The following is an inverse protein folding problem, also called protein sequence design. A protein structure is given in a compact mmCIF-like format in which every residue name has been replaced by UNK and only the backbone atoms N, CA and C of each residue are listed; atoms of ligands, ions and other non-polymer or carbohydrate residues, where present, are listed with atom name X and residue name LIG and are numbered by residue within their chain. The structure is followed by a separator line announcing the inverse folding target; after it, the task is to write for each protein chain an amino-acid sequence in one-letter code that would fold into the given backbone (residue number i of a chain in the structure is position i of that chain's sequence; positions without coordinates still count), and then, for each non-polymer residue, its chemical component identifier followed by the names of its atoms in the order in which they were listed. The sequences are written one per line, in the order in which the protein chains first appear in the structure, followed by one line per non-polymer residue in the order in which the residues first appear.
data_IF_720560884084
#
_entry.id   IF_720560884084
#
_cell.length_a   1.000
_cell.length_b   1.000
_cell.length_c   1.000
_cell.angle_alpha   90.00
_cell.angle_beta   90.00
_cell.angle_gamma   90.00
#
_symmetry.space_group_name_H-M   'P 1'
#
loop_
_entity.id
_entity.type
_entity.pdbx_description
1 polymer ?
#
# COMPACT_ATOMS: atom_id res chain seq x y z
N UNK A 1 27.92 32.15 -11.99
CA UNK A 1 27.03 31.34 -10.63
C UNK A 1 25.77 31.12 -11.25
N UNK A 2 25.74 29.84 -11.79
CA UNK A 2 24.21 28.83 -12.63
C UNK A 2 22.90 29.23 -11.01
N UNK A 3 22.82 30.03 -10.98
CA UNK A 3 21.49 30.44 -9.72
C UNK A 3 20.29 29.22 -10.29
N UNK A 4 20.22 28.74 -11.52
CA UNK A 4 19.21 27.72 -12.01
C UNK A 4 19.93 26.55 -11.66
N UNK A 5 20.81 26.17 -11.20
CA UNK A 5 21.45 24.42 -10.64
C UNK A 5 21.25 24.41 -9.33
N UNK A 6 20.72 25.37 -8.46
CA UNK A 6 20.47 25.44 -7.01
C UNK A 6 19.26 25.46 -7.20
N UNK A 7 18.52 26.06 -8.34
CA UNK A 7 17.02 25.94 -8.01
C UNK A 7 16.56 24.17 -8.46
N UNK A 8 17.22 23.84 -9.34
CA UNK A 8 17.10 22.34 -9.79
C UNK A 8 17.68 21.28 -8.74
N UNK A 9 18.45 21.25 -8.36
CA UNK A 9 18.63 20.28 -6.95
C UNK A 9 18.18 20.90 -6.01
N UNK A 10 17.70 21.54 -5.40
CA UNK A 10 16.32 22.02 -4.49
C UNK A 10 15.19 21.25 -5.15
N UNK A 11 14.48 21.54 -5.62
CA UNK A 11 13.46 20.86 -6.32
C UNK A 11 13.76 19.43 -6.12
N UNK A 12 14.65 19.42 -6.97
CA UNK A 12 14.71 17.30 -6.78
C UNK A 12 15.19 16.86 -5.44
N UNK A 13 15.42 17.53 -4.38
CA UNK A 13 15.82 17.32 -3.00
C UNK A 13 14.54 17.22 -2.39
N UNK A 14 13.83 17.68 -2.64
CA UNK A 14 12.30 18.25 -1.70
C UNK A 14 11.71 17.11 -2.30
N UNK A 15 11.24 16.68 -3.54
CA UNK A 15 10.95 15.39 -4.08
C UNK A 15 11.29 14.13 -3.93
N UNK A 16 12.51 14.33 -3.74
CA UNK A 16 12.96 12.93 -2.98
C UNK A 16 12.37 13.09 -1.76
N UNK A 17 12.89 13.60 -0.79
CA UNK A 17 12.28 13.65 0.37
C UNK A 17 10.54 13.30 0.80
N UNK A 18 9.87 14.08 0.49
CA UNK A 18 8.44 13.23 0.13
C UNK A 18 8.01 11.80 -0.36
N UNK A 19 8.89 11.14 -1.62
CA UNK A 19 9.00 9.94 -1.71
C UNK A 19 9.06 9.42 -0.77
N UNK A 20 10.41 9.69 0.38
CA UNK A 20 10.37 8.59 1.41
C UNK A 20 9.68 8.89 1.82
N UNK A 21 8.83 9.96 2.45
CA UNK A 21 8.05 10.37 3.73
C UNK A 21 6.52 9.41 3.46
N UNK A 22 6.37 9.53 1.81
CA UNK A 22 5.64 9.04 1.62
C UNK A 22 5.47 7.35 2.03
N UNK A 23 6.62 6.86 1.19
CA UNK A 23 7.33 5.35 1.40
C UNK A 23 7.30 4.71 2.98
N UNK A 24 8.28 5.49 3.98
CA UNK A 24 8.19 5.21 5.42
C UNK A 24 6.43 5.49 5.76
N UNK A 25 5.46 6.63 5.23
CA UNK A 25 4.08 6.66 5.97
C UNK A 25 3.48 4.82 5.38
N UNK A 26 3.41 4.76 4.23
CA UNK A 26 3.51 3.90 3.23
C UNK A 26 3.68 2.08 4.17
N UNK A 27 4.65 1.91 5.12
CA UNK A 27 5.47 1.35 5.50
C UNK A 27 4.72 0.91 7.35
N UNK A 28 4.69 2.35 7.33
CA UNK A 28 3.95 1.98 8.90
C UNK A 28 2.42 1.97 9.14
N UNK A 29 2.01 2.55 7.89
CA UNK A 29 0.33 2.39 7.92
C UNK A 29 -0.15 1.05 6.90
N UNK A 30 0.86 0.14 6.63
CA UNK A 30 0.50 -1.44 5.89
C UNK A 30 -0.27 -2.25 6.98
N UNK A 31 -1.18 -2.75 5.95
CA UNK A 31 -2.23 -3.63 6.87
C UNK A 31 -1.44 -4.77 7.09
N UNK A 32 -1.28 -5.39 8.42
CA UNK A 32 -0.16 -6.16 9.27
C UNK A 32 -1.17 -7.50 9.33
N UNK A 33 -0.48 -8.69 8.63
CA UNK A 33 -1.40 -10.11 8.78
C UNK A 33 -1.12 -10.54 9.44
N UNK A 34 -1.65 -11.31 10.31
CA UNK A 34 -1.40 -12.23 11.54
C UNK A 34 -1.11 -13.45 10.94
N UNK A 35 -0.06 -13.95 11.08
CA UNK A 35 1.18 -15.08 11.13
C UNK A 35 1.08 -15.84 12.44
N UNK A 36 0.12 -16.40 12.21
CA UNK A 36 -0.01 -17.74 13.23
C UNK A 36 -0.69 -18.55 13.27
N UNK A 37 -0.86 -19.52 14.25
CA UNK A 37 -2.18 -20.52 14.30
C UNK A 37 -3.43 -20.29 13.91
N UNK A 38 -3.93 -21.06 13.25
CA UNK A 38 -5.45 -20.91 12.88
C UNK A 38 -6.35 -20.96 13.93
N UNK A 39 -6.64 -19.63 13.75
CA UNK A 39 -7.66 -18.77 14.99
C UNK A 39 -9.38 -19.21 14.08
N UNK A 40 -10.16 -19.40 15.15
CA UNK A 40 -11.55 -19.10 14.60
C UNK A 40 -11.87 -17.76 14.44
N UNK A 41 -12.80 -17.79 13.08
CA UNK A 41 -13.23 -16.38 12.38
C UNK A 41 -13.86 -15.59 13.88
N UNK A 42 -14.39 -15.53 14.98
CA UNK A 42 -15.25 -15.38 15.23
C UNK A 42 -13.63 -14.43 16.49
N UNK A 43 -12.84 -14.95 16.80
CA UNK A 43 -11.81 -14.84 17.30
C UNK A 43 -10.87 -14.11 16.94
N UNK A 44 -10.72 -13.61 15.46
CA UNK A 44 -10.33 -13.38 14.95
C UNK A 44 -10.52 -11.99 14.62
N UNK A 45 -12.11 -11.67 14.59
CA UNK A 45 -13.01 -10.54 14.86
C UNK A 45 -12.47 -9.76 15.78
N UNK A 46 -12.65 -10.48 17.15
CA UNK A 46 -12.45 -10.19 18.76
C UNK A 46 -10.85 -9.70 18.47
N UNK A 47 -9.84 -9.90 17.96
CA UNK A 47 -8.70 -9.60 18.12
C UNK A 47 -8.26 -8.34 17.06
N UNK A 48 -9.58 -8.07 16.16
CA UNK A 48 -9.37 -6.60 15.55
C UNK A 48 -8.76 -7.10 13.73
N UNK A 49 -9.10 -8.28 13.59
CA UNK A 49 -8.55 -9.18 12.34
C UNK A 49 -9.47 -9.37 11.36
N UNK A 50 -9.72 -9.23 10.30
CA UNK A 50 -10.55 -10.08 9.21
C UNK A 50 -10.99 -10.79 8.45
N UNK A 51 -11.75 -11.78 8.33
CA UNK A 51 -11.31 -13.76 8.12
C UNK A 51 -9.93 -13.85 7.55
N UNK A 52 -9.56 -12.75 6.44
CA UNK A 52 -8.65 -13.05 5.65
C UNK A 52 -7.30 -13.37 6.19
N UNK A 53 -7.65 -12.76 7.68
CA UNK A 53 -6.53 -12.60 8.32
C UNK A 53 -5.88 -11.32 8.37
N UNK A 54 -6.14 -9.88 7.46
CA UNK A 54 -5.69 -8.63 7.47
C UNK A 54 -6.56 -8.05 8.31
N UNK A 55 -5.53 -7.21 9.20
CA UNK A 55 -6.40 -6.16 10.05
C UNK A 55 -7.18 -5.39 10.06
N UNK A 56 -8.25 -5.21 10.42
CA UNK A 56 -9.54 -4.57 10.65
C UNK A 56 -9.29 -2.97 10.55
N UNK A 57 -9.09 -2.38 9.87
CA UNK A 57 -8.56 -0.78 9.85
C UNK A 57 -8.49 -0.81 7.98
N UNK A 58 -8.91 0.18 7.39
CA UNK A 58 -8.60 1.23 6.41
C UNK A 58 -7.81 1.79 6.68
N UNK A 59 -6.56 1.67 6.43
CA UNK A 59 -5.50 2.15 6.07
C UNK A 59 -5.07 3.47 4.70
N UNK A 60 -6.04 2.69 3.75
CA UNK A 60 -5.96 3.38 2.10
C UNK A 60 -7.47 3.58 1.86
N UNK A 61 -7.04 4.80 1.31
CA UNK A 61 -8.74 5.62 0.45
C UNK A 61 -9.36 4.41 -0.04
N UNK A 62 -10.49 4.75 0.30
CA UNK A 62 -11.18 3.39 -1.26
C UNK A 62 -11.05 3.61 -2.28
N UNK A 63 -10.73 5.21 -2.85
CA UNK A 63 -10.47 5.38 -4.48
C UNK A 63 -9.02 4.31 -4.77
N UNK A 64 -7.78 4.16 -3.98
CA UNK A 64 -6.66 3.64 -4.32
C UNK A 64 -7.02 1.84 -4.33
N UNK A 65 -8.01 1.56 -3.18
CA UNK A 65 -8.25 0.31 -3.63
C UNK A 65 -9.21 -0.45 -4.58
N UNK A 66 -9.87 0.55 -4.98
CA UNK A 66 -10.50 0.46 -6.49
C UNK A 66 -9.54 -0.07 -7.53
N UNK A 67 -8.60 0.69 -7.35
CA UNK A 67 -7.28 1.13 -8.48
C UNK A 67 -6.89 -0.07 -8.99
N UNK A 68 -6.51 -0.66 -7.38
CA UNK A 68 -5.61 -1.58 -6.67
C UNK A 68 -6.45 -3.24 -7.72
N UNK A 69 -7.46 -3.21 -7.05
CA UNK A 69 -8.57 -4.18 -7.32
C UNK A 69 -8.50 -4.11 -9.22
N UNK A 70 -8.73 -2.86 -9.66
CA UNK A 70 -8.93 -2.97 -11.30
C UNK A 70 -7.63 -3.56 -11.68
N UNK A 71 -6.31 -3.18 -11.49
CA UNK A 71 -4.98 -3.69 -12.20
C UNK A 71 -4.81 -5.29 -11.71
N UNK A 72 -5.22 -5.69 -10.27
CA UNK A 72 -5.23 -6.96 -9.98
C UNK A 72 -6.59 -7.23 -11.27
N UNK A 73 -7.33 -7.19 -11.50
CA UNK A 73 -8.25 -8.08 -12.06
C UNK A 73 -7.70 -8.15 -14.08
N UNK A 74 -6.93 -6.70 -13.83
CA UNK A 74 -6.62 -6.86 -15.85
C UNK A 74 -5.41 -7.28 -15.81
N UNK A 75 -4.69 -8.07 -14.82
CA UNK A 75 -3.52 -9.00 -14.54
C UNK A 75 -4.15 -10.29 -14.67
N UNK A 76 -4.74 -10.73 -14.14
CA UNK A 76 -5.76 -12.09 -14.04
C UNK A 76 -5.90 -12.20 -15.42
N UNK A 77 -7.26 -11.54 -16.30
CA UNK A 77 -7.29 -11.47 -17.58
C UNK A 77 -5.95 -11.43 -18.55
N UNK A 78 -4.97 -10.89 -18.30
CA UNK A 78 -3.86 -11.18 -19.24
C UNK A 78 -3.42 -12.33 -19.36
N UNK A 79 -3.11 -12.86 -18.08
CA UNK A 79 -2.27 -14.28 -18.11
C UNK A 79 -3.53 -15.44 -18.27
N UNK A 80 -4.39 -14.71 -18.13
CA UNK A 80 -5.71 -15.98 -18.77
C UNK A 80 -5.74 -16.49 -20.26
N UNK A 81 -5.41 -14.84 -21.01
CA UNK A 81 -5.57 -14.65 -22.61
C UNK A 81 -4.28 -15.59 -22.94
N UNK A 82 -3.37 -15.90 -22.09
CA UNK A 82 -1.61 -16.65 -22.77
C UNK A 82 -2.11 -17.93 -22.37
N UNK A 83 -2.55 -18.57 -21.62
CA UNK A 83 -2.67 -19.92 -21.49
C UNK A 83 -3.54 -20.74 -22.24
#
# INVERSE_FOLDING_TARGET
MNQSMYLRLAVFFVRMDIKREESAWRKAHRRIRYVGEPLSEHLMRDIGFEKDGLSIGHTVAPKFKAQREVARMRRKLRLNLTT
#
